data_IF_032460544833
#
_entry.id   IF_032460544833
#
_cell.length_a   1.000
_cell.length_b   1.000
_cell.length_c   1.000
_cell.angle_alpha   90.00
_cell.angle_beta   90.00
_cell.angle_gamma   90.00
#
_symmetry.space_group_name_H-M   'P 1'
#
loop_
_entity.id
_entity.type
_entity.pdbx_description
1 polymer ?
#
# COMPACT_ATOMS: atom_id res chain seq x y z
N UNK A 1 0.40 -20.17 -9.06
CA UNK A 1 -1.16 -20.05 -8.67
C UNK A 1 -1.18 -19.59 -7.22
N UNK A 2 -0.96 -18.30 -7.07
CA UNK A 2 -1.58 -18.02 -5.66
C UNK A 2 -3.23 -18.27 -4.89
N UNK A 3 -3.49 -18.98 -4.07
CA UNK A 3 -4.40 -19.40 -3.84
C UNK A 3 -5.70 -18.32 -3.28
N UNK A 4 -5.12 -17.26 -3.03
CA UNK A 4 -6.14 -16.08 -2.63
C UNK A 4 -5.96 -14.74 -3.25
N UNK A 5 -6.69 -13.90 -3.35
CA UNK A 5 -7.23 -12.72 -4.28
C UNK A 5 -5.84 -11.43 -3.17
N UNK A 6 -5.18 -10.79 -4.04
CA UNK A 6 -4.37 -9.53 -3.76
C UNK A 6 -4.21 -8.95 -1.94
N UNK A 7 -5.74 -8.56 -2.46
CA UNK A 7 -6.37 -7.86 -1.15
C UNK A 7 -6.33 -8.65 0.26
N UNK A 8 -6.45 -10.04 -0.15
CA UNK A 8 -6.21 -11.02 1.17
C UNK A 8 -5.41 -11.63 1.54
N UNK A 9 -4.12 -11.64 0.62
CA UNK A 9 -2.89 -11.62 1.07
C UNK A 9 -2.03 -10.72 1.22
N UNK A 10 -2.47 -9.29 1.38
CA UNK A 10 -1.85 -8.31 1.66
C UNK A 10 -2.60 -8.02 3.13
N UNK A 11 -3.89 -8.48 3.29
CA UNK A 11 -4.20 -8.17 4.55
C UNK A 11 -3.83 -9.55 5.76
N UNK A 12 -3.75 -10.07 5.31
CA UNK A 12 -2.84 -11.57 5.99
C UNK A 12 -1.47 -11.24 6.33
N UNK A 13 -0.84 -11.01 5.58
CA UNK A 13 0.41 -9.94 5.69
C UNK A 13 0.61 -9.09 6.29
N UNK A 14 0.02 -7.98 6.72
CA UNK A 14 -0.28 -6.80 7.15
C UNK A 14 -0.44 -7.63 8.52
N UNK A 15 -1.66 -8.02 9.04
CA UNK A 15 -1.64 -9.20 11.06
C UNK A 15 -0.46 -9.73 10.90
N UNK A 16 0.18 -10.49 9.93
CA UNK A 16 1.34 -11.18 10.17
C UNK A 16 2.53 -10.42 10.84
N UNK A 17 2.66 -9.37 10.30
CA UNK A 17 4.03 -7.72 10.29
C UNK A 17 3.60 -7.44 11.46
N UNK A 18 2.10 -7.02 11.91
CA UNK A 18 2.03 -6.54 13.27
C UNK A 18 2.35 -7.03 14.29
N UNK A 19 2.08 -8.47 14.28
CA UNK A 19 2.01 -9.50 15.22
C UNK A 19 3.48 -9.72 15.38
N UNK A 20 4.66 -9.25 14.83
CA UNK A 20 5.82 -10.28 14.96
C UNK A 20 6.48 -9.02 15.84
N UNK A 21 7.52 -9.87 16.83
CA UNK A 21 8.23 -9.11 17.73
C UNK A 21 9.63 -7.93 17.15
N UNK A 22 9.51 -7.74 15.64
CA UNK A 22 10.47 -6.98 15.46
C UNK A 22 10.02 -6.27 14.93
N UNK A 23 10.21 -5.09 15.52
CA UNK A 23 9.27 -3.49 14.73
C UNK A 23 9.80 -3.05 13.33
N UNK A 24 10.77 -3.45 12.95
CA UNK A 24 11.02 -3.23 11.31
C UNK A 24 9.62 -4.04 10.50
N UNK A 25 9.45 -5.31 10.57
CA UNK A 25 8.43 -5.79 10.33
C UNK A 25 6.93 -4.74 10.33
N UNK A 26 6.71 -4.82 11.31
CA UNK A 26 5.89 -3.96 12.02
C UNK A 26 5.71 -2.26 11.31
N UNK A 27 6.83 -1.78 11.43
CA UNK A 27 7.04 -0.27 10.73
C UNK A 27 6.78 -0.52 9.39
N UNK A 28 7.18 -1.38 8.70
CA UNK A 28 7.03 -1.67 7.37
C UNK A 28 5.32 -1.89 7.07
N UNK A 29 4.86 -2.88 8.23
CA UNK A 29 3.51 -3.03 8.07
C UNK A 29 2.22 -1.77 8.07
N UNK A 30 2.70 -1.11 9.01
CA UNK A 30 2.30 0.27 9.68
C UNK A 30 2.42 1.59 8.34
N UNK A 31 3.68 1.86 7.64
CA UNK A 31 4.04 2.41 6.62
C UNK A 31 3.53 2.29 5.29
N UNK A 32 3.20 0.94 5.18
CA UNK A 32 2.27 -0.10 3.62
C UNK A 32 1.22 0.66 3.92
N UNK A 33 0.48 0.32 4.60
CA UNK A 33 -1.13 1.09 5.19
C UNK A 33 -1.34 2.28 5.19
N UNK A 34 -0.36 2.87 5.81
CA UNK A 34 -0.08 4.65 5.71
C UNK A 34 -0.48 4.99 3.97
N UNK A 35 0.81 4.68 3.38
CA UNK A 35 0.17 4.87 2.16
C UNK A 35 -0.47 4.59 1.28
N UNK A 36 -1.53 2.98 1.44
CA UNK A 36 -2.72 2.87 0.33
C UNK A 36 -3.89 3.83 1.38
N UNK A 37 -3.85 4.39 2.33
CA UNK A 37 -4.52 5.34 3.37
C UNK A 37 -4.58 6.86 1.96
N UNK A 38 -3.36 7.45 2.26
CA UNK A 38 -3.20 8.99 1.83
C UNK A 38 -3.87 8.46 0.26
N UNK A 39 -3.23 7.53 -0.39
CA UNK A 39 -3.30 7.46 -1.89
C UNK A 39 -5.22 7.38 -2.12
N UNK A 40 -5.58 6.54 -1.66
CA UNK A 40 -7.06 6.51 -1.65
C UNK A 40 -7.73 7.61 -0.64
N UNK A 41 -7.59 8.80 0.18
CA UNK A 41 -7.84 10.09 0.63
C UNK A 41 -7.57 10.61 -0.98
N UNK A 42 -6.65 11.09 -1.40
CA UNK A 42 -6.11 11.58 -2.41
C UNK A 42 -6.80 11.29 -3.55
N UNK A 43 -7.40 10.06 -4.00
CA UNK A 43 -8.03 9.39 -5.26
C UNK A 43 -9.73 10.24 -4.61
N UNK A 44 -9.93 10.00 -3.08
CA UNK A 44 -11.78 9.81 -3.54
C UNK A 44 -11.78 11.38 -2.66
N UNK A 45 -11.15 11.96 -1.61
CA UNK A 45 -11.57 13.30 -1.24
C UNK A 45 -9.90 13.98 -0.88
N UNK A 46 -9.73 14.49 -1.64
CA UNK A 46 -7.80 14.99 -2.07
C UNK A 46 -7.96 16.34 -1.27
N UNK A 47 -9.11 17.36 -0.96
CA UNK A 47 -9.27 18.22 0.42
C UNK A 47 -8.73 18.30 1.77
N UNK A 48 -9.42 16.34 1.83
CA UNK A 48 -9.04 15.73 3.18
C UNK A 48 -7.63 15.39 3.47
N UNK A 49 -6.25 15.41 2.13
CA UNK A 49 -5.46 14.80 2.28
C UNK A 49 -4.41 15.18 3.31
N UNK A 50 -4.17 17.30 2.68
CA UNK A 50 -3.30 18.43 3.68
C UNK A 50 -3.37 17.93 5.20
N UNK A 51 -4.76 18.43 5.56
CA UNK A 51 -4.97 18.05 7.43
C UNK A 51 -4.21 16.61 7.51
N UNK A 52 -4.54 15.83 6.85
CA UNK A 52 -3.97 14.73 7.46
C UNK A 52 -2.35 14.09 7.10
N UNK A 53 -1.80 14.79 6.18
CA UNK A 53 -0.14 14.69 6.26
C UNK A 53 0.26 16.12 7.21
N UNK A 54 -0.59 17.00 7.45
CA UNK A 54 0.03 17.83 8.54
C UNK A 54 0.13 17.15 10.09
N UNK A 55 -0.76 15.83 10.07
CA UNK A 55 -0.46 15.17 11.59
C UNK A 55 0.26 13.97 11.52
N UNK A 56 0.78 13.76 10.08
CA UNK A 56 1.99 12.59 10.18
C UNK A 56 3.10 13.28 10.73
N UNK A 57 4.16 12.12 11.03
CA UNK A 57 5.27 12.85 11.60
C UNK A 57 6.23 13.28 10.55
N UNK A 58 7.19 13.92 10.33
CA UNK A 58 7.93 14.44 9.20
C UNK A 58 9.01 13.65 8.76
N UNK A 59 9.57 12.41 9.77
CA UNK A 59 10.29 11.62 9.45
C UNK A 59 9.86 10.64 8.31
N UNK A 60 8.14 10.39 8.66
CA UNK A 60 7.95 9.19 7.95
C UNK A 60 7.53 9.93 6.07
N UNK A 61 7.25 11.10 6.28
CA UNK A 61 6.94 11.94 5.11
C UNK A 61 8.41 12.06 4.20
N UNK A 62 9.39 11.79 5.11
CA UNK A 62 10.74 11.82 4.58
C UNK A 62 10.61 10.53 4.12
N UNK A 63 10.65 9.25 4.90
CA UNK A 63 10.95 8.33 4.08
C UNK A 63 10.23 7.96 2.90
N UNK A 64 9.08 8.65 3.18
CA UNK A 64 8.07 7.96 1.87
C UNK A 64 8.95 8.67 0.36
N UNK A 65 9.45 10.29 0.90
CA UNK A 65 10.26 10.41 -0.48
C UNK A 65 11.42 9.95 -0.79
N UNK A 66 12.30 9.07 0.31
CA UNK A 66 13.60 8.62 -0.13
C UNK A 66 13.09 7.66 -0.65
N UNK A 67 11.97 6.61 -0.31
CA UNK A 67 11.70 5.62 -1.13
C UNK A 67 11.19 5.94 -2.34
N UNK A 68 10.79 7.01 -2.64
CA UNK A 68 10.40 7.36 -3.56
C UNK A 68 11.60 7.48 -5.12
N UNK A 69 12.28 8.46 -4.51
CA UNK A 69 13.56 8.57 -5.34
C UNK A 69 14.43 7.66 -5.00
N UNK A 70 14.62 6.26 -4.72
CA UNK A 70 15.00 5.66 -4.51
C UNK A 70 15.08 4.66 -5.96
N UNK A 71 13.41 4.48 -5.64
CA UNK A 71 13.34 4.01 -7.38
C UNK A 71 12.73 4.20 -8.62
N UNK A 72 13.18 6.10 -8.37
CA UNK A 72 13.21 6.69 -9.87
C UNK A 72 14.67 6.31 -10.53
N UNK A 73 15.55 5.77 -9.91
CA UNK A 73 16.75 5.60 -10.18
C UNK A 73 16.61 4.26 -11.10
N UNK A 74 15.86 3.66 -10.83
CA UNK A 74 15.57 2.56 -11.50
C UNK A 74 14.72 2.55 -12.62
N UNK A 75 13.86 3.39 -12.74
CA UNK A 75 12.97 3.38 -13.72
C UNK A 75 13.17 3.93 -15.25
N UNK A 76 14.87 4.10 -15.32
CA UNK A 76 15.28 3.67 -16.71
C UNK A 76 16.52 2.94 -16.84
N UNK A 77 16.71 1.98 -18.11
CA UNK A 77 15.74 1.73 -19.55
C UNK A 77 15.39 0.59 -20.08
N UNK A 78 15.06 -0.12 -18.82
CA UNK A 78 14.74 -1.73 -18.95
C UNK A 78 13.29 -1.47 -18.94
N UNK A 79 12.81 -0.04 -18.67
CA UNK A 79 11.20 0.32 -18.26
C UNK A 79 10.02 -0.13 -19.65
N UNK A 80 10.30 -0.08 -20.82
CA UNK A 80 9.09 -0.63 -21.82
C UNK A 80 8.87 -1.78 -21.83
N UNK A 81 10.90 -3.05 -21.32
CA UNK A 81 10.16 -4.53 -21.47
C UNK A 81 9.14 -4.58 -20.16
N UNK A 82 10.26 -4.19 -19.28
CA UNK A 82 9.24 -4.07 -17.52
C UNK A 82 7.61 -3.95 -17.55
N UNK A 83 7.58 -2.71 -18.25
CA UNK A 83 6.19 -2.48 -18.17
C UNK A 83 5.71 -3.45 -19.00
N UNK A 84 5.69 -3.83 -20.16
CA UNK A 84 4.84 -4.84 -20.74
C UNK A 84 4.93 -6.47 -20.03
N UNK A 85 6.35 -6.34 -19.11
CA UNK A 85 5.62 -7.65 -18.68
C UNK A 85 5.16 -7.77 -17.43
N UNK A 86 5.11 -6.73 -16.74
CA UNK A 86 4.36 -5.71 -15.69
C UNK A 86 3.01 -6.10 -15.95
N UNK A 87 2.74 -5.04 -16.54
CA UNK A 87 1.30 -4.75 -17.40
C UNK A 87 0.72 -6.30 -17.54
N UNK A 88 1.31 -7.28 -18.62
CA UNK A 88 0.92 -8.30 -18.67
C UNK A 88 0.53 -9.29 -17.58
N UNK A 89 1.80 -9.21 -16.41
CA UNK A 89 1.72 -10.11 -15.14
C UNK A 89 0.27 -9.36 -14.31
N UNK A 90 0.27 -8.24 -14.55
CA UNK A 90 -1.17 -7.71 -14.00
C UNK A 90 -2.05 -8.18 -14.41
N UNK A 91 -2.55 -8.29 -15.94
CA UNK A 91 -3.79 -8.77 -16.54
C UNK A 91 -3.94 -10.41 -16.59
N UNK A 92 -2.69 -11.49 -16.22
CA UNK A 92 -2.90 -12.59 -16.33
C UNK A 92 -3.05 -12.88 -15.27
N UNK A 93 -2.71 -12.03 -13.94
CA UNK A 93 -3.71 -12.28 -12.35
C UNK A 93 -5.06 -11.49 -12.19
N UNK A 94 -5.69 -11.37 -13.09
CA UNK A 94 -6.75 -10.67 -12.59
C UNK A 94 -7.47 -9.49 -12.21
N UNK A 95 -5.87 -8.73 -12.51
CA UNK A 95 -6.29 -6.86 -11.82
C UNK A 95 -6.62 -6.42 -13.07
N UNK A 96 -7.92 -6.85 -12.90
CA UNK A 96 -8.83 -5.69 -13.79
C UNK A 96 -9.26 -4.16 -12.84
N UNK A 97 -8.89 -4.92 -11.76
CA UNK A 97 -9.68 -3.43 -10.26
C UNK A 97 -8.47 -2.84 -9.95
N UNK A 98 -7.30 -2.88 -10.00
CA UNK A 98 -6.24 -1.54 -9.71
C UNK A 98 -6.72 -1.18 -8.52
N UNK A 99 -7.29 0.22 -8.80
CA UNK A 99 -7.48 0.54 -7.08
C UNK A 99 -8.50 0.53 -6.40
N UNK A 100 -9.15 -0.19 -6.75
CA UNK A 100 -10.31 -1.14 -6.00
C UNK A 100 -10.04 -1.94 -5.85
N UNK A 101 -8.88 -2.92 -5.87
CA UNK A 101 -7.92 -3.45 -4.55
C UNK A 101 -7.17 -2.84 -3.49
N UNK A 102 -7.13 -1.87 -3.83
CA UNK A 102 -6.38 -0.94 -2.79
C UNK A 102 -7.30 -0.62 -1.22
N UNK A 103 -8.58 -0.72 -2.53
CA UNK A 103 -10.13 -0.17 -1.60
C UNK A 103 -10.12 -1.47 -0.96
N UNK A 104 -10.38 -2.92 -1.38
CA UNK A 104 -10.60 -4.11 -0.49
C UNK A 104 -9.79 -4.66 0.58
N UNK A 105 -8.53 -4.08 0.29
CA UNK A 105 -7.30 -4.01 1.47
C UNK A 105 -7.71 -3.47 2.68
N UNK A 106 -8.15 -2.08 2.58
CA UNK A 106 -8.51 -1.06 3.28
C UNK A 106 -9.69 -1.71 4.24
N UNK A 107 -11.02 -1.73 3.13
CA UNK A 107 -12.41 -2.21 3.89
C UNK A 107 -11.72 -3.04 4.26
N UNK A 108 -10.78 -4.59 4.48
CA UNK A 108 -10.67 -5.83 5.43
C UNK A 108 -10.36 -5.20 6.54
N UNK A 109 -9.38 -4.06 6.34
CA UNK A 109 -9.27 -3.83 7.59
C UNK A 109 -9.47 -2.64 8.62
N UNK A 110 -10.46 -2.04 7.86
CA UNK A 110 -11.60 -1.06 8.38
C UNK A 110 -12.53 -2.00 9.33
N UNK A 111 -12.87 -3.06 8.43
CA UNK A 111 -13.94 -4.17 9.16
C UNK A 111 -13.52 -5.05 9.74
N UNK A 112 -11.80 -5.05 10.47
CA UNK A 112 -11.10 -5.61 11.28
C UNK A 112 -11.25 -5.51 12.48
N UNK A 113 -10.87 -3.90 12.40
CA UNK A 113 -11.33 -3.04 13.20
C UNK A 113 -12.32 -2.21 13.90
N UNK A 114 -13.67 -1.74 13.58
CA UNK A 114 -15.12 -1.31 13.55
C UNK A 114 -15.52 -1.95 15.16
N UNK A 115 -14.98 -2.86 15.42
CA UNK A 115 -15.32 -3.33 16.87
C UNK A 115 -14.15 -4.17 17.84
N UNK A 116 -13.11 -3.36 17.19
CA UNK A 116 -11.85 -3.16 18.18
C UNK A 116 -11.32 -1.76 18.72
N UNK A 117 -11.53 -1.92 20.12
CA UNK A 117 -11.21 -0.55 20.37
C UNK A 117 -9.17 -1.20 20.17
N UNK A 118 -8.98 0.36 19.48
CA UNK A 118 -7.76 0.51 19.04
C UNK A 118 -6.84 1.25 20.25
#
# INVERSE_FOLDING_TARGET
>A
MGYGSESECNFIGFLACIKNDDLYFQYAAYIMTLRYCMNTIEEKNPEKLQPILAKINPGILANFKESETFWEKYETPVETGFKIFYDNYLKMNQQKDGLDSYSKFLDLLINFYKNKNL
#
